data_IF_234036719334
#
_entry.id   IF_234036719334
#
_cell.length_a   1.000
_cell.length_b   1.000
_cell.length_c   1.000
_cell.angle_alpha   90.00
_cell.angle_beta   90.00
_cell.angle_gamma   90.00
#
_symmetry.space_group_name_H-M   'P 1'
#
loop_
_entity.id
_entity.type
_entity.pdbx_description
1 polymer ?
#
# COMPACT_ATOMS: atom_id res chain seq x y z
N UNK A 1 13.16 -1.18 -28.20
CA UNK A 1 11.69 -0.51 -27.91
C UNK A 1 12.14 -0.59 -26.25
N UNK A 2 11.69 0.35 -25.12
CA UNK A 2 11.64 0.26 -23.93
C UNK A 2 11.58 -1.02 -23.32
N UNK A 3 12.02 -1.74 -21.85
CA UNK A 3 11.94 -2.32 -21.42
C UNK A 3 10.86 -2.44 -20.13
N UNK A 4 9.58 -3.20 -20.29
CA UNK A 4 8.75 -2.94 -19.49
C UNK A 4 8.35 -4.24 -18.28
N UNK A 5 8.29 -3.72 -16.88
CA UNK A 5 8.60 -4.30 -16.06
C UNK A 5 7.62 -5.40 -16.19
N UNK A 6 6.41 -5.05 -16.84
CA UNK A 6 5.40 -6.61 -16.58
C UNK A 6 5.23 -6.92 -18.45
N UNK A 7 6.27 -7.11 -18.64
CA UNK A 7 6.79 -7.72 -20.23
C UNK A 7 5.62 -9.54 -20.12
N UNK A 8 5.22 -9.90 -21.16
CA UNK A 8 4.67 -10.81 -21.37
C UNK A 8 5.71 -12.28 -21.06
N UNK A 9 6.76 -12.09 -20.84
CA UNK A 9 7.33 -13.33 -20.29
C UNK A 9 7.53 -13.29 -19.10
N UNK A 10 7.76 -11.98 -18.02
CA UNK A 10 7.22 -11.93 -16.72
C UNK A 10 6.03 -12.58 -15.91
N UNK A 11 4.54 -12.31 -16.55
CA UNK A 11 3.90 -12.13 -16.79
C UNK A 11 3.28 -13.96 -16.85
N UNK A 12 3.38 -13.90 -17.53
CA UNK A 12 3.66 -15.86 -18.02
C UNK A 12 4.16 -16.82 -17.29
N UNK A 13 5.38 -16.72 -16.64
CA UNK A 13 6.41 -16.96 -15.93
C UNK A 13 5.85 -17.02 -14.57
N UNK A 14 5.40 -15.63 -14.21
CA UNK A 14 4.53 -15.57 -12.69
C UNK A 14 3.34 -16.59 -12.55
N UNK A 15 2.39 -16.51 -13.54
CA UNK A 15 1.63 -17.70 -13.81
C UNK A 15 2.05 -19.07 -14.08
N UNK A 16 2.72 -19.66 -14.53
CA UNK A 16 3.02 -20.91 -14.41
C UNK A 16 3.42 -21.26 -13.26
N UNK A 17 4.56 -20.48 -12.20
CA UNK A 17 4.85 -20.91 -10.96
C UNK A 17 3.66 -21.01 -9.96
N UNK A 18 2.98 -20.22 -10.00
CA UNK A 18 1.92 -20.28 -8.93
C UNK A 18 0.93 -21.48 -9.50
N UNK A 19 0.66 -21.45 -10.51
CA UNK A 19 -0.25 -22.80 -10.97
C UNK A 19 0.57 -24.54 -10.46
N UNK A 20 2.09 -24.44 -10.80
CA UNK A 20 2.77 -25.87 -10.51
C UNK A 20 3.12 -25.75 -9.40
N UNK A 21 3.29 -24.45 -8.50
CA UNK A 21 3.77 -24.84 -7.21
C UNK A 21 5.01 -24.69 -7.36
N UNK A 22 5.75 -25.03 -8.24
CA UNK A 22 7.10 -25.63 -8.44
C UNK A 22 8.32 -24.13 -8.50
N UNK A 23 8.91 -24.48 -7.27
CA UNK A 23 10.25 -23.61 -7.23
C UNK A 23 11.33 -23.50 -8.00
N UNK A 24 11.76 -24.12 -9.47
CA UNK A 24 12.18 -23.73 -10.34
C UNK A 24 11.79 -22.96 -11.32
N UNK A 25 10.69 -22.89 -11.86
CA UNK A 25 9.28 -21.68 -11.96
C UNK A 25 9.25 -20.64 -11.88
N UNK A 26 9.40 -20.68 -10.29
CA UNK A 26 9.28 -19.58 -9.24
C UNK A 26 10.99 -18.93 -9.39
N UNK A 27 11.92 -19.47 -9.49
CA UNK A 27 12.93 -18.95 -9.73
C UNK A 27 13.71 -18.11 -11.02
N UNK A 28 12.76 -18.80 -11.96
CA UNK A 28 12.82 -18.51 -13.71
C UNK A 28 12.19 -17.11 -13.50
N UNK A 29 10.96 -16.76 -13.05
CA UNK A 29 10.45 -15.51 -13.06
C UNK A 29 11.11 -14.53 -12.23
N UNK A 30 11.80 -15.20 -10.56
CA UNK A 30 12.46 -14.14 -9.89
C UNK A 30 13.45 -13.68 -10.49
N UNK A 31 14.12 -14.36 -11.79
CA UNK A 31 15.33 -14.07 -12.02
C UNK A 31 14.97 -13.14 -13.43
N UNK A 32 13.58 -13.09 -13.79
CA UNK A 32 13.53 -12.46 -14.87
C UNK A 32 13.32 -10.94 -14.35
N UNK A 33 12.65 -10.63 -13.49
CA UNK A 33 12.37 -9.55 -12.68
C UNK A 33 13.44 -9.05 -11.64
N UNK A 34 14.68 -9.68 -11.57
CA UNK A 34 15.66 -9.18 -11.12
C UNK A 34 16.73 -9.22 -11.37
N UNK A 35 17.19 -9.39 -12.73
CA UNK A 35 18.39 -9.75 -14.11
C UNK A 35 17.78 -8.86 -14.85
N UNK A 36 17.22 -7.77 -14.95
CA UNK A 36 16.55 -7.41 -16.37
C UNK A 36 17.37 -5.89 -16.28
N UNK A 37 17.98 -5.53 -17.83
CA UNK A 37 18.23 -4.16 -17.68
C UNK A 37 17.76 -3.03 -17.09
N UNK A 38 18.69 -2.61 -16.49
CA UNK A 38 18.33 -1.07 -15.52
C UNK A 38 17.20 0.29 -16.67
N UNK A 39 15.69 -0.36 -16.47
CA UNK A 39 15.34 0.80 -16.76
C UNK A 39 14.61 1.72 -15.75
N UNK A 40 14.63 2.08 -14.45
CA UNK A 40 14.31 3.18 -13.86
C UNK A 40 15.15 2.79 -12.52
N UNK A 41 15.12 4.34 -11.50
CA UNK A 41 16.22 4.27 -10.46
C UNK A 41 16.34 3.20 -9.45
N UNK A 42 15.53 2.47 -9.27
CA UNK A 42 15.42 0.99 -8.32
C UNK A 42 16.52 0.12 -8.66
N UNK A 43 16.65 0.15 -10.32
CA UNK A 43 17.32 -0.79 -10.67
C UNK A 43 18.79 -0.46 -10.51
N UNK A 44 19.10 0.38 -10.35
CA UNK A 44 20.25 0.97 -9.63
C UNK A 44 21.03 1.11 -7.61
N UNK A 45 19.85 0.45 -7.73
CA UNK A 45 20.08 0.24 -5.77
C UNK A 45 19.93 -0.73 -5.71
N UNK A 46 21.21 -1.27 -4.27
CA UNK A 46 21.46 -2.26 -3.86
C UNK A 46 21.30 -2.72 -2.08
N UNK A 47 21.09 -3.69 -2.01
CA UNK A 47 21.02 -3.59 -0.64
C UNK A 47 22.13 -3.79 -0.05
N UNK A 48 23.03 -3.20 1.09
CA UNK A 48 24.01 -3.54 1.89
C UNK A 48 23.71 -3.64 2.95
N UNK A 49 23.26 -5.04 3.54
CA UNK A 49 23.65 -5.80 4.37
C UNK A 49 25.08 -5.61 5.04
N UNK A 50 25.19 -5.48 6.55
CA UNK A 50 26.96 -5.89 6.97
C UNK A 50 26.62 -6.80 8.12
N UNK A 51 25.18 -7.46 8.39
CA UNK A 51 24.28 -8.16 9.23
C UNK A 51 25.30 -9.83 8.85
N UNK A 52 25.64 -10.50 9.97
CA UNK A 52 26.10 -11.95 9.46
C UNK A 52 24.97 -12.63 9.37
N UNK A 53 25.38 -13.83 8.30
CA UNK A 53 23.91 -14.61 8.07
C UNK A 53 23.59 -15.50 9.07
N UNK A 54 22.32 -15.23 9.55
CA UNK A 54 21.78 -16.33 10.79
C UNK A 54 21.21 -17.84 10.04
N UNK A 55 21.20 -18.82 11.71
CA UNK A 55 20.94 -20.07 11.44
C UNK A 55 19.57 -19.71 10.96
N UNK A 56 19.34 -21.01 10.47
CA UNK A 56 17.71 -21.13 9.46
C UNK A 56 16.78 -20.85 10.97
N UNK A 57 17.47 -21.89 11.62
CA UNK A 57 16.25 -21.93 13.16
C UNK A 57 15.96 -20.88 13.58
N UNK A 58 16.74 -19.55 13.82
CA UNK A 58 16.76 -18.23 14.52
C UNK A 58 15.83 -17.52 13.07
N UNK A 59 15.05 -17.62 12.27
CA UNK A 59 14.47 -17.43 10.90
C UNK A 59 13.22 -17.08 11.19
N UNK A 60 12.63 -16.02 11.51
CA UNK A 60 10.94 -16.00 12.15
C UNK A 60 9.95 -17.04 11.36
N UNK A 61 9.24 -17.74 11.98
CA UNK A 61 8.24 -18.64 11.13
C UNK A 61 7.18 -17.80 9.98
N UNK A 62 7.11 -18.37 8.50
CA UNK A 62 7.16 -17.91 7.88
C UNK A 62 5.27 -17.25 8.21
N UNK A 63 4.55 -18.47 8.88
CA UNK A 63 3.29 -17.81 9.44
C UNK A 63 3.25 -16.57 9.93
N UNK A 64 4.69 -16.53 10.93
CA UNK A 64 4.09 -14.90 11.72
C UNK A 64 4.57 -13.93 10.87
N UNK A 65 5.68 -13.96 9.43
CA UNK A 65 6.02 -12.97 8.53
C UNK A 65 4.14 -12.64 7.32
N UNK A 66 3.68 -13.61 7.30
CA UNK A 66 2.49 -13.48 6.09
C UNK A 66 1.71 -12.48 7.23
N UNK A 67 1.25 -12.71 8.25
CA UNK A 67 0.46 -11.50 9.36
C UNK A 67 0.90 -10.14 9.01
N UNK A 68 2.25 -9.63 8.15
CA UNK A 68 2.77 -8.71 8.05
C UNK A 68 2.60 -7.80 6.64
N UNK A 69 2.16 -9.25 5.73
CA UNK A 69 1.60 -8.72 4.56
C UNK A 69 0.73 -8.11 3.76
N UNK A 70 0.36 -6.99 3.41
CA UNK A 70 -0.65 -6.10 3.08
C UNK A 70 -1.04 -6.67 1.69
N UNK A 71 -2.41 -6.30 1.12
CA UNK A 71 -2.54 -6.33 -0.26
C UNK A 71 -2.58 -4.55 -0.48
N UNK A 72 -2.52 -4.46 -1.97
CA UNK A 72 -2.01 -3.02 -2.75
C UNK A 72 -3.56 -2.54 -2.37
N UNK A 73 -3.86 -1.16 -2.01
CA UNK A 73 -5.28 -0.28 -2.09
C UNK A 73 -5.55 -0.42 -3.56
N UNK A 74 -6.38 -1.27 -4.15
CA UNK A 74 -6.95 -1.11 -4.93
C UNK A 74 -8.49 -1.43 -4.59
N UNK A 75 -9.01 -0.10 -5.29
CA UNK A 75 -10.62 0.16 -5.21
C UNK A 75 -11.95 -0.83 -6.01
N UNK A 76 -12.64 -0.55 -5.52
CA UNK A 76 -13.73 -1.60 -6.56
C UNK A 76 -14.11 -0.36 -7.73
N UNK A 77 -14.20 -0.82 -8.73
CA UNK A 77 -13.70 0.04 -10.26
C UNK A 77 -12.77 0.42 -10.92
N UNK A 78 -11.78 0.17 -10.12
CA UNK A 78 -10.14 -0.44 -10.59
C UNK A 78 -10.53 -1.91 -10.87
N UNK A 79 -10.90 -2.68 -10.10
CA UNK A 79 -11.13 -4.16 -10.21
C UNK A 79 -12.80 -4.59 -10.18
N UNK A 80 -12.93 -6.06 -10.74
CA UNK A 80 -14.66 -6.39 -10.85
C UNK A 80 -14.63 -6.46 -8.62
N UNK A 81 -15.91 -6.64 -8.55
CA UNK A 81 -16.57 -7.04 -7.35
C UNK A 81 -15.38 -8.84 -6.94
N UNK A 82 -15.82 -9.70 -7.68
CA UNK A 82 -14.96 -11.11 -7.74
C UNK A 82 -14.14 -10.97 -7.38
N UNK A 83 -12.90 -10.02 -8.39
CA UNK A 83 -11.56 -10.08 -8.04
C UNK A 83 -11.32 -9.45 -6.63
N UNK A 84 -11.96 -8.03 -5.99
CA UNK A 84 -11.53 -7.80 -5.23
C UNK A 84 -12.24 -8.51 -3.52
N UNK A 85 -13.11 -9.34 -4.16
CA UNK A 85 -13.60 -10.17 -3.16
C UNK A 85 -12.37 -11.49 -2.64
N UNK A 86 -12.26 -11.88 -4.13
CA UNK A 86 -11.07 -13.00 -3.96
C UNK A 86 -9.73 -12.71 -3.71
N UNK A 87 -9.20 -11.78 -3.50
CA UNK A 87 -8.25 -10.82 -2.80
C UNK A 87 -8.70 -10.61 -1.50
N UNK A 88 -9.51 -10.07 -0.85
CA UNK A 88 -9.80 -10.42 0.35
C UNK A 88 -9.42 -12.08 1.05
N UNK A 89 -10.20 -12.99 0.52
CA UNK A 89 -10.26 -14.11 0.83
C UNK A 89 -9.18 -14.99 0.84
N UNK A 90 -8.45 -14.30 -0.08
CA UNK A 90 -6.89 -14.67 -0.23
C UNK A 90 -6.09 -14.54 1.04
N UNK A 91 -5.65 -13.00 1.46
CA UNK A 91 -5.15 -12.00 2.12
C UNK A 91 -5.62 -13.04 3.55
N UNK A 92 -7.09 -12.99 3.57
CA UNK A 92 -7.31 -13.57 4.99
C UNK A 92 -7.14 -14.72 5.82
N UNK A 93 -7.27 -15.78 4.61
CA UNK A 93 -6.64 -17.19 4.52
C UNK A 93 -4.93 -17.63 4.43
N UNK A 94 -4.07 -16.13 4.81
CA UNK A 94 -2.76 -16.10 5.10
C UNK A 94 -2.92 -15.95 6.44
N UNK A 95 -3.49 -15.20 6.90
CA UNK A 95 -3.24 -14.64 8.42
C UNK A 95 -2.69 -12.96 8.04
N UNK A 96 -2.74 -12.22 6.76
CA UNK A 96 -2.45 -11.07 6.07
C UNK A 96 -3.91 -10.05 6.10
N UNK A 97 -3.88 -9.13 5.40
CA UNK A 97 -4.37 -8.25 5.03
C UNK A 97 -5.05 -7.49 3.94
N UNK A 98 -6.43 -7.18 3.44
CA UNK A 98 -6.54 -6.73 2.18
C UNK A 98 -7.01 -5.62 2.66
N UNK A 99 -6.67 -4.17 1.15
CA UNK A 99 -6.45 -2.84 1.51
C UNK A 99 -8.50 -2.76 0.59
N UNK A 100 -9.34 -1.73 1.04
CA UNK A 100 -10.33 -2.06 0.52
C UNK A 100 -10.01 -0.87 -1.02
N UNK A 101 -9.06 -0.20 -0.55
CA UNK A 101 -9.20 0.90 -1.69
C UNK A 101 -9.67 2.32 -1.13
N UNK A 102 -10.17 3.38 -2.13
CA UNK A 102 -10.85 4.63 -1.90
C UNK A 102 -12.43 4.31 -2.36
N UNK A 103 -12.90 3.15 -2.93
CA UNK A 103 -14.33 2.97 -3.61
C UNK A 103 -15.25 2.56 -2.49
N UNK A 104 -14.98 2.30 -0.95
CA UNK A 104 -15.72 1.85 -0.38
C UNK A 104 -15.72 0.49 -0.18
N UNK A 105 -16.48 -0.21 0.33
CA UNK A 105 -16.81 -1.99 0.46
C UNK A 105 -18.18 -2.41 0.70
N UNK A 106 -18.83 -3.34 0.30
CA UNK A 106 -20.53 -3.39 0.38
C UNK A 106 -20.53 -4.13 1.86
N UNK A 107 -21.35 -3.73 2.58
CA UNK A 107 -21.90 -3.84 4.62
C UNK A 107 -21.97 -5.50 4.45
N UNK A 108 -22.09 -6.43 3.73
CA UNK A 108 -22.57 -7.86 3.13
C UNK A 108 -21.49 -8.53 3.49
N UNK A 109 -20.08 -7.65 3.19
CA UNK A 109 -18.87 -8.05 3.43
C UNK A 109 -18.43 -8.42 4.86
N UNK A 110 -18.76 -7.06 5.67
CA UNK A 110 -17.84 -6.92 6.94
C UNK A 110 -18.07 -8.02 7.98
N UNK A 111 -18.80 -8.64 7.61
CA UNK A 111 -18.34 -10.09 9.24
C UNK A 111 -18.05 -11.14 8.24
N UNK A 112 -17.49 -11.43 6.82
CA UNK A 112 -17.33 -12.25 6.10
C UNK A 112 -15.92 -12.53 6.15
N UNK A 113 -15.14 -13.85 5.60
CA UNK A 113 -13.94 -13.87 5.14
C UNK A 113 -13.49 -12.87 4.31
N UNK A 114 -14.45 -12.30 3.17
CA UNK A 114 -14.12 -11.08 2.03
C UNK A 114 -14.08 -9.70 2.13
N UNK A 115 -14.16 -9.46 3.76
CA UNK A 115 -13.85 -8.34 4.04
C UNK A 115 -12.88 -7.78 4.01
N UNK A 116 -12.26 -6.93 3.85
CA UNK A 116 -10.86 -6.15 3.33
C UNK A 116 -10.66 -5.52 5.24
N UNK A 117 -9.64 -5.95 6.08
CA UNK A 117 -9.34 -5.56 7.07
C UNK A 117 -8.78 -4.24 7.31
N UNK A 118 -8.30 -3.64 5.66
CA UNK A 118 -7.74 -2.39 5.86
C UNK A 118 -8.30 -1.64 5.01
N UNK A 119 -8.68 -0.31 5.89
CA UNK A 119 -10.55 0.32 5.60
C UNK A 119 -9.86 1.76 4.93
N UNK A 120 -9.21 2.07 3.90
CA UNK A 120 -8.75 3.14 3.52
C UNK A 120 -9.78 4.64 3.04
N UNK A 121 -9.32 5.80 3.70
CA UNK A 121 -10.02 7.12 3.13
C UNK A 121 -9.35 8.16 3.06
N UNK A 122 -9.35 7.96 2.19
CA UNK A 122 -8.89 9.42 0.65
C UNK A 122 -9.93 10.54 0.44
N UNK A 123 -9.44 11.53 0.26
CA UNK A 123 -10.14 12.75 0.38
C UNK A 123 -10.86 12.93 -0.26
N UNK A 124 -11.38 12.19 -1.48
CA UNK A 124 -13.40 12.10 -1.60
C UNK A 124 -14.11 11.36 -0.78
N UNK A 125 -13.82 10.67 0.47
CA UNK A 125 -14.28 9.63 1.46
C UNK A 125 -15.65 9.28 0.71
N UNK A 126 -14.92 8.54 -0.63
CA UNK A 126 -16.14 7.30 -0.98
C UNK A 126 -16.51 6.17 -0.32
N UNK A 127 -17.82 6.39 -0.09
CA UNK A 127 -17.96 5.00 1.13
C UNK A 127 -17.56 4.95 2.68
N UNK A 128 -17.09 5.71 3.05
CA UNK A 128 -16.68 6.43 4.26
C UNK A 128 -17.93 6.34 5.23
N UNK A 129 -18.23 5.56 5.77
CA UNK A 129 -19.63 5.84 6.89
C UNK A 129 -19.53 4.92 7.95
N UNK A 130 -19.97 5.63 9.68
CA UNK A 130 -19.41 4.99 10.51
C UNK A 130 -19.31 3.48 10.22
N UNK A 131 -20.12 2.90 9.33
CA UNK A 131 -19.95 0.91 10.04
C UNK A 131 -19.04 0.82 8.78
N UNK A 132 -18.31 1.41 8.13
CA UNK A 132 -17.30 1.05 7.33
C UNK A 132 -16.00 1.08 7.78
N UNK A 133 -16.22 1.72 9.06
CA UNK A 133 -15.52 2.75 9.72
C UNK A 133 -14.94 1.57 10.95
N UNK A 134 -15.64 1.32 11.19
CA UNK A 134 -15.80 0.20 13.13
C UNK A 134 -15.75 -1.12 12.28
N UNK A 135 -16.11 -1.75 11.30
CA UNK A 135 -15.64 -3.13 10.70
C UNK A 135 -13.99 -3.30 10.28
N UNK A 136 -12.99 -2.01 10.31
CA UNK A 136 -11.75 -2.22 10.23
C UNK A 136 -10.85 -2.53 11.07
N UNK A 137 -9.88 -3.29 10.66
CA UNK A 137 -8.65 -3.42 11.84
C UNK A 137 -7.88 -2.54 11.62
N UNK A 138 -7.27 -2.25 10.65
CA UNK A 138 -6.44 -0.56 9.90
C UNK A 138 -7.66 0.22 9.46
N UNK A 139 -7.32 1.56 9.86
CA UNK A 139 -7.78 2.55 9.26
C UNK A 139 -6.95 3.48 8.77
N UNK A 140 -6.66 3.25 6.84
CA UNK A 140 -5.72 4.25 6.28
C UNK A 140 -5.64 5.41 5.59
N UNK A 141 -5.55 6.63 6.20
CA UNK A 141 -5.34 7.80 5.52
C UNK A 141 -5.03 7.84 4.50
N UNK A 142 -5.42 8.21 3.06
CA UNK A 142 -4.76 8.30 1.79
C UNK A 142 -4.11 9.61 1.79
N UNK A 143 -2.96 9.76 2.54
CA UNK A 143 -2.55 11.50 1.52
C UNK A 143 -2.56 11.35 0.00
N UNK A 144 -1.39 10.66 -0.56
CA UNK A 144 -1.09 9.97 -1.97
C UNK A 144 -0.95 8.92 -2.26
N UNK A 145 -0.68 8.82 -3.86
CA UNK A 145 -0.55 7.72 -4.44
C UNK A 145 1.11 7.28 -4.98
N UNK A 146 1.78 6.64 -4.77
CA UNK A 146 3.33 6.72 -5.32
C UNK A 146 3.97 6.55 -6.29
N UNK A 147 2.71 6.50 -7.56
CA UNK A 147 2.96 6.75 -8.94
C UNK A 147 2.72 7.72 -9.58
N UNK A 148 2.01 8.81 -8.87
CA UNK A 148 1.76 9.87 -8.99
C UNK A 148 1.09 10.95 -7.91
N UNK A 149 2.72 11.29 -7.58
CA UNK A 149 2.38 12.03 -6.12
C UNK A 149 1.73 13.91 -6.63
N UNK A 150 1.05 13.90 -5.93
CA UNK A 150 -0.06 15.73 -6.23
C UNK A 150 -1.27 15.46 -6.72
N UNK A 151 -1.82 14.22 -7.87
CA UNK A 151 -2.55 14.78 -8.71
C UNK A 151 -3.75 13.48 -8.29
N UNK A 152 -4.00 13.15 -6.95
CA UNK A 152 -5.44 12.51 -6.71
C UNK A 152 -5.83 11.12 -7.27
N UNK A 153 -6.94 11.14 -6.92
CA UNK A 153 -7.52 9.72 -7.69
C UNK A 153 -9.43 10.09 -8.44
N UNK A 154 -9.35 9.34 -9.81
CA UNK A 154 -10.31 9.48 -10.53
C UNK A 154 -10.94 8.66 -11.05
N UNK A 155 -12.40 8.07 -11.01
CA UNK A 155 -12.98 7.35 -11.57
C UNK A 155 -14.01 7.81 -12.91
N UNK A 156 -13.49 7.52 -13.88
CA UNK A 156 -14.40 8.23 -15.18
C UNK A 156 -16.14 7.62 -14.91
N UNK A 157 -16.96 8.32 -15.52
CA UNK A 157 -17.63 7.88 -15.28
C UNK A 157 -18.95 7.00 -15.96
N UNK A 158 -18.33 6.55 -17.33
CA UNK A 158 -18.58 5.06 -18.01
C UNK A 158 -18.16 4.19 -17.05
N UNK A 159 -17.67 4.27 -15.73
CA UNK A 159 -17.05 3.09 -14.63
C UNK A 159 -18.21 3.26 -13.37
N UNK A 160 -18.78 4.15 -13.76
CA UNK A 160 -19.72 4.40 -12.22
C UNK A 160 -20.94 4.03 -12.64
N UNK A 161 -21.15 2.62 -12.53
CA UNK A 161 -22.72 1.78 -12.36
C UNK A 161 -23.07 2.09 -11.40
N UNK A 162 -24.21 1.39 -11.07
CA UNK A 162 -25.10 1.26 -9.96
C UNK A 162 -24.46 0.80 -8.52
N UNK A 163 -23.74 -0.40 -8.91
CA UNK A 163 -23.34 -0.69 -8.02
C UNK A 163 -22.16 0.21 -7.09
N UNK A 164 -21.47 0.48 -8.20
CA UNK A 164 -19.99 1.35 -7.57
C UNK A 164 -20.78 2.79 -7.31
N UNK A 165 -21.76 3.42 -7.71
CA UNK A 165 -22.24 4.94 -7.35
C UNK A 165 -23.18 4.72 -5.83
N UNK A 166 -23.73 3.33 -5.68
CA UNK A 166 -24.28 2.90 -3.93
C UNK A 166 -23.19 3.14 -3.39
N UNK A 167 -21.89 1.97 -3.73
CA UNK A 167 -21.61 2.13 -2.54
C UNK A 167 -20.41 3.22 -2.23
N UNK A 168 -20.13 4.21 -3.32
CA UNK A 168 -19.59 5.21 -3.27
C UNK A 168 -20.60 6.78 -2.68
N UNK A 169 -21.30 6.49 -2.12
CA UNK A 169 -22.66 7.84 -2.28
C UNK A 169 -22.69 8.84 -3.40
N UNK A 170 -22.64 8.24 -4.63
CA UNK A 170 -22.72 8.67 -5.79
C UNK A 170 -23.88 8.50 -6.53
N UNK A 171 -23.88 9.11 -8.05
CA UNK A 171 -24.49 9.16 -9.29
C UNK A 171 -24.04 8.21 -9.99
N UNK A 172 -25.17 7.05 -10.76
CA UNK A 172 -24.68 6.48 -11.68
C UNK A 172 -24.03 7.26 -12.83
N UNK A 173 -22.57 6.83 -13.86
CA UNK A 173 -22.46 8.13 -14.73
C UNK A 173 -21.55 9.38 -15.00
N UNK A 174 -21.93 9.93 -13.12
CA UNK A 174 -20.87 11.09 -13.21
C UNK A 174 -19.07 10.32 -12.57
N UNK A 175 -18.55 11.05 -12.99
CA UNK A 175 -17.07 11.01 -13.15
C UNK A 175 -16.69 11.71 -11.69
N UNK A 176 -16.19 10.58 -10.94
CA UNK A 176 -15.69 10.45 -9.34
C UNK A 176 -14.64 11.18 -9.18
N UNK A 177 -14.14 12.14 -8.75
CA UNK A 177 -12.70 13.31 -8.42
C UNK A 177 -12.57 12.86 -6.44
N UNK A 178 -11.22 11.98 -6.54
CA UNK A 178 -10.57 12.40 -5.38
C UNK A 178 -9.70 13.33 -4.91
N UNK A 179 -9.34 14.45 -4.98
CA UNK A 179 -9.26 15.36 -4.99
C UNK A 179 -7.91 15.30 -4.58
N UNK A 180 -6.55 16.12 -4.73
CA UNK A 180 -5.16 15.66 -4.19
C UNK A 180 -4.95 15.86 -2.88
N UNK A 181 -5.54 17.38 -2.32
CA UNK A 181 -5.41 17.13 -1.16
C UNK A 181 -6.56 16.59 -0.40
N UNK A 182 -6.57 16.55 0.98
CA UNK A 182 -7.55 16.55 2.25
C UNK A 182 -8.01 17.72 2.35
N UNK A 183 -9.12 18.46 1.83
CA UNK A 183 -9.85 19.57 2.18
C UNK A 183 -9.83 19.98 3.84
N UNK A 184 -9.49 18.74 4.45
CA UNK A 184 -9.84 19.35 6.28
C UNK A 184 -8.16 18.92 6.18
N UNK A 185 -7.53 18.54 5.72
CA UNK A 185 -5.82 18.52 6.44
C UNK A 185 -5.16 19.63 5.72
N UNK A 186 -4.73 20.82 6.53
CA UNK A 186 -3.87 21.42 6.23
C UNK A 186 -2.51 21.62 6.92
N UNK A 187 -2.50 21.24 7.53
CA UNK A 187 -1.36 20.71 8.70
C UNK A 187 -1.18 19.90 9.60
N UNK A 188 -0.36 19.42 10.07
CA UNK A 188 -0.06 18.13 11.16
C UNK A 188 -1.26 18.08 11.80
N UNK A 189 -1.46 19.34 12.86
CA UNK A 189 -2.63 19.48 13.69
C UNK A 189 -3.77 19.21 13.03
N UNK A 190 -3.98 19.16 11.91
CA UNK A 190 -5.31 18.94 11.37
C UNK A 190 -5.74 17.46 11.09
N UNK A 191 -3.82 16.84 10.52
CA UNK A 191 -4.16 15.00 10.94
C UNK A 191 -4.33 14.88 11.93
N UNK A 192 -3.69 15.25 13.36
CA UNK A 192 -3.82 14.39 14.73
C UNK A 192 -5.24 14.43 14.69
N UNK A 193 -5.63 15.70 14.50
CA UNK A 193 -7.23 15.71 14.20
C UNK A 193 -8.14 14.69 13.99
N UNK A 194 -8.21 14.49 12.45
CA UNK A 194 -8.86 13.04 12.29
C UNK A 194 -8.07 12.04 12.34
N UNK A 195 -6.53 11.98 13.14
CA UNK A 195 -6.31 10.60 13.46
C UNK A 195 -6.99 10.71 14.56
N UNK A 196 -7.57 11.22 15.88
CA UNK A 196 -7.97 11.28 17.04
C UNK A 196 -9.55 10.83 16.96
N UNK A 197 -10.15 11.47 15.74
CA UNK A 197 -11.49 11.19 15.45
C UNK A 197 -11.96 9.89 14.89
N UNK A 198 -10.75 9.27 14.25
CA UNK A 198 -10.96 7.91 14.06
C UNK A 198 -10.73 7.11 15.14
N UNK A 199 -10.05 7.08 15.71
CA UNK A 199 -9.59 6.39 16.81
C UNK A 199 -10.63 6.77 17.96
N UNK A 200 -11.56 7.58 17.83
CA UNK A 200 -12.70 7.74 18.80
C UNK A 200 -14.19 6.90 18.17
N UNK A 201 -14.02 6.44 16.94
CA UNK A 201 -14.84 5.82 15.65
C UNK A 201 -14.52 4.70 16.19
N UNK A 202 -13.02 4.01 15.59
CA UNK A 202 -12.73 2.73 16.07
C UNK A 202 -11.39 2.42 17.17
N UNK A 203 -11.91 2.97 18.45
CA UNK A 203 -10.28 2.64 19.40
C UNK A 203 -9.67 1.41 19.12
N UNK A 204 -10.30 0.21 18.89
CA UNK A 204 -9.33 -1.34 18.40
C UNK A 204 -8.54 -1.04 16.97
N UNK A 205 -8.97 -0.03 16.25
CA UNK A 205 -8.45 -0.72 15.11
C UNK A 205 -6.83 0.37 15.06
N UNK A 206 -6.08 0.40 14.44
CA UNK A 206 -4.70 1.04 14.02
C UNK A 206 -4.97 1.70 12.87
N UNK A 207 -4.50 3.22 13.34
CA UNK A 207 -4.86 4.27 12.32
C UNK A 207 -3.37 4.32 11.35
N UNK A 208 -3.24 4.21 10.16
CA UNK A 208 -2.22 4.53 9.45
C UNK A 208 -2.09 5.40 8.33
N UNK A 209 -1.35 6.16 7.94
CA UNK A 209 -1.03 7.57 6.99
C UNK A 209 0.03 6.90 6.08
N UNK A 210 -0.77 6.80 4.87
CA UNK A 210 -0.08 6.51 3.48
C UNK A 210 0.23 7.88 2.94
N UNK A 211 1.58 8.02 2.70
CA UNK A 211 2.41 9.28 2.88
C UNK A 211 3.23 8.56 0.77
N UNK A 212 3.84 9.60 0.47
CA UNK A 212 4.55 8.97 -0.71
C UNK A 212 6.01 9.08 -0.77
N UNK A 213 6.77 8.25 -0.94
CA UNK A 213 8.22 8.44 -1.81
C UNK A 213 9.15 9.71 -2.41
N UNK A 214 9.38 10.55 -1.50
CA UNK A 214 9.59 11.66 -2.22
C UNK A 214 10.92 12.35 -1.04
N UNK A 215 11.81 13.27 -1.41
CA UNK A 215 12.51 13.78 -0.96
C UNK A 215 11.99 14.84 0.30
N UNK A 216 12.50 14.71 1.39
CA UNK A 216 11.50 15.16 2.43
C UNK A 216 10.48 14.52 3.42
N UNK A 217 9.93 13.50 2.89
CA UNK A 217 9.45 12.24 3.40
C UNK A 217 9.60 11.96 5.14
N UNK A 218 10.45 11.75 5.48
CA UNK A 218 11.59 11.56 6.64
C UNK A 218 11.07 12.69 7.84
N UNK A 219 10.83 13.89 7.46
CA UNK A 219 9.90 15.09 7.98
C UNK A 219 8.45 14.69 8.36
N UNK A 220 8.23 14.42 7.41
CA UNK A 220 7.06 14.46 7.16
C UNK A 220 6.64 13.50 8.31
N UNK A 221 7.06 12.59 8.00
CA UNK A 221 6.97 11.41 8.74
C UNK A 221 7.34 11.42 10.23
N UNK A 222 7.61 12.41 10.54
CA UNK A 222 7.85 12.31 12.12
C UNK A 222 7.06 13.76 12.70
N UNK A 223 6.47 14.18 11.75
CA UNK A 223 4.89 15.11 11.93
C UNK A 223 3.73 13.62 11.91
N UNK A 224 3.53 12.95 11.41
CA UNK A 224 2.87 12.00 11.68
C UNK A 224 2.87 11.02 13.02
N UNK A 225 3.95 11.04 13.31
CA UNK A 225 4.43 9.73 14.89
C UNK A 225 4.27 10.94 15.62
N UNK A 226 4.50 11.59 15.83
CA UNK A 226 4.31 12.84 16.56
C UNK A 226 2.66 13.18 16.54
N UNK A 227 1.57 13.09 15.68
CA UNK A 227 0.24 13.37 15.17
C UNK A 227 -0.68 11.66 15.89
N UNK A 228 0.21 10.72 16.27
CA UNK A 228 -0.16 9.86 17.10
C UNK A 228 -0.52 8.66 16.16
N UNK A 229 -0.13 8.68 15.13
CA UNK A 229 -0.67 7.20 13.72
C UNK A 229 0.41 6.61 14.20
N UNK A 230 -0.59 4.63 14.23
CA UNK A 230 0.31 3.74 14.40
C UNK A 230 1.14 3.40 13.71
N UNK A 231 0.92 3.26 12.07
CA UNK A 231 1.72 3.02 11.38
C UNK A 231 1.37 4.19 10.04
N UNK A 232 3.42 4.18 9.29
CA UNK A 232 3.28 4.93 8.42
C UNK A 232 3.54 4.25 6.92
N UNK A 233 2.86 4.25 6.35
CA UNK A 233 3.45 3.94 4.85
C UNK A 233 3.96 4.59 3.62
N UNK A 234 4.92 4.27 3.32
CA UNK A 234 5.51 4.89 2.38
C UNK A 234 5.31 4.21 1.07
N UNK A 235 5.15 4.69 -0.14
CA UNK A 235 4.14 4.40 -1.14
C UNK A 235 5.17 4.93 -2.26
N UNK A 236 6.16 3.64 -3.10
CA UNK A 236 7.34 3.98 -3.65
C UNK A 236 6.06 4.02 -5.42
N UNK A 237 6.88 4.69 -6.53
CA UNK A 237 6.77 5.20 -7.67
C UNK A 237 5.79 4.09 -8.55
N UNK A 238 5.55 2.66 -8.24
CA UNK A 238 5.08 1.39 -8.52
C UNK A 238 3.59 1.11 -7.65
N UNK A 239 3.88 1.81 -6.66
CA UNK A 239 2.10 1.87 -6.34
C UNK A 239 1.31 2.81 -6.63
N UNK A 240 0.19 2.05 -7.48
CA UNK A 240 -1.21 2.56 -7.63
C UNK A 240 -0.94 3.86 -8.76
N UNK A 241 -1.05 3.50 -9.80
CA UNK A 241 -0.96 4.41 -10.99
C UNK A 241 -2.98 4.07 -11.89
N UNK A 242 -3.34 3.44 -11.93
CA UNK A 242 -5.02 3.77 -12.31
C UNK A 242 -5.22 4.29 -13.13
N UNK A 243 -6.04 5.90 -13.41
CA UNK A 243 -6.37 6.60 -14.71
C UNK A 243 -5.24 7.75 -14.54
N UNK A 244 -4.06 7.65 -14.51
CA UNK A 244 -2.90 8.24 -14.48
C UNK A 244 -2.12 8.74 -15.96
N UNK A 245 -1.40 10.13 -16.00
CA UNK A 245 -1.33 10.25 -17.74
C UNK A 245 0.34 9.48 -17.78
N UNK A 246 0.72 9.31 -18.98
CA UNK A 246 1.61 8.41 -18.80
C UNK A 246 2.91 9.28 -18.60
N UNK A 247 3.09 10.50 -18.48
CA UNK A 247 4.11 11.27 -17.96
C UNK A 247 4.72 10.93 -16.61
N UNK A 248 2.88 11.11 -15.81
CA UNK A 248 3.19 10.78 -14.27
C UNK A 248 3.97 9.46 -13.91
N UNK A 249 3.64 8.14 -15.03
CA UNK A 249 3.73 6.84 -14.51
C UNK A 249 5.66 6.69 -15.29
N UNK A 250 6.44 7.39 -15.75
CA UNK A 250 7.38 7.48 -16.00
C UNK A 250 8.16 8.32 -15.71
N UNK A 251 7.93 9.29 -14.97
CA UNK A 251 8.78 10.85 -14.68
C UNK A 251 8.37 10.67 -12.63
N UNK A 252 7.22 10.73 -12.81
CA UNK A 252 6.79 10.68 -11.23
C UNK A 252 7.02 9.69 -10.30
N UNK A 253 7.15 10.27 -9.02
CA UNK A 253 7.72 9.13 -7.68
C UNK A 253 9.01 8.48 -7.64
N UNK A 254 9.36 8.06 -6.59
CA UNK A 254 10.70 7.37 -6.65
C UNK A 254 10.41 5.92 -5.97
N UNK A 255 11.85 5.09 -5.80
CA UNK A 255 11.67 4.11 -5.27
C UNK A 255 11.22 4.53 -3.69
N UNK A 256 10.61 3.20 -3.24
CA UNK A 256 9.76 3.00 -1.41
C UNK A 256 11.58 3.00 -0.82
N UNK A 257 12.72 2.17 -1.59
CA UNK A 257 13.62 1.86 -0.56
C UNK A 257 14.56 3.55 -0.67
N UNK A 258 14.54 4.40 -1.22
CA UNK A 258 14.67 5.68 -0.59
C UNK A 258 13.91 6.40 0.57
N UNK A 259 12.45 6.75 -0.02
CA UNK A 259 11.75 6.92 1.20
C UNK A 259 11.74 6.23 2.50
N UNK A 260 12.20 4.84 2.76
CA UNK A 260 11.76 3.84 3.61
C UNK A 260 13.35 4.58 4.36
N UNK A 261 14.59 4.10 3.83
CA UNK A 261 15.76 5.17 4.47
C UNK A 261 16.07 6.14 5.21
N UNK A 262 15.28 6.98 4.24
CA UNK A 262 15.12 8.48 4.86
C UNK A 262 14.38 8.67 6.24
N UNK A 263 12.70 8.06 5.92
CA UNK A 263 11.79 8.38 6.88
C UNK A 263 12.26 7.23 8.47
N UNK A 264 13.16 6.19 7.67
CA UNK A 264 13.81 5.26 9.58
C UNK A 264 15.10 6.32 9.80
N UNK A 265 15.69 6.92 9.12
CA UNK A 265 16.82 7.97 9.34
C UNK A 265 16.03 8.81 10.63
N UNK A 266 15.24 9.76 9.70
CA UNK A 266 14.50 11.11 10.60
C UNK A 266 13.93 10.44 11.82
N UNK A 267 13.14 9.30 12.23
CA UNK A 267 12.48 8.99 12.81
C UNK A 267 13.06 8.22 14.26
N UNK A 268 14.53 7.70 13.84
CA UNK A 268 15.85 7.37 14.78
C UNK A 268 16.31 8.89 15.28
N UNK A 269 16.98 9.36 14.28
CA UNK A 269 16.79 10.89 14.65
C UNK A 269 16.29 11.77 15.89
N UNK A 270 15.02 11.24 15.75
CA UNK A 270 13.85 12.60 16.05
C UNK A 270 13.80 11.31 17.56
N UNK A 271 14.24 10.48 17.96
CA UNK A 271 13.89 9.52 18.78
C UNK A 271 12.09 8.95 18.62
N UNK A 272 11.66 8.84 17.70
CA UNK A 272 10.76 8.37 17.29
C UNK A 272 10.31 6.99 16.53
N UNK A 273 11.19 6.25 16.32
CA UNK A 273 11.48 5.19 15.95
C UNK A 273 10.70 4.10 16.18
N UNK A 274 10.77 3.85 17.76
CA UNK A 274 10.02 2.80 18.57
C UNK A 274 8.40 3.16 18.76
N UNK A 275 7.74 4.52 18.21
CA UNK A 275 6.59 4.83 19.10
C UNK A 275 5.62 4.45 17.30
N UNK A 276 6.29 4.18 16.11
CA UNK A 276 5.40 4.13 14.75
C UNK A 276 5.86 3.16 14.07
N UNK A 277 5.09 1.94 13.81
CA UNK A 277 5.45 1.30 12.09
C UNK A 277 5.76 1.88 10.98
N UNK A 278 6.55 1.24 10.67
CA UNK A 278 6.44 1.74 9.23
C UNK A 278 7.00 0.45 8.07
N UNK A 279 5.94 0.88 7.16
CA UNK A 279 5.25 -0.63 5.96
C UNK A 279 5.93 0.63 4.54
N UNK A 280 6.33 -0.50 4.03
CA UNK A 280 6.39 0.16 2.36
C UNK A 280 5.46 -0.84 1.72
N UNK A 281 5.04 0.18 0.45
CA UNK A 281 3.85 -0.21 -0.95
C UNK A 281 5.04 -0.17 -2.52
N UNK A 282 4.70 -0.82 -3.21
CA UNK A 282 5.39 -0.15 -4.62
C UNK A 282 6.00 -0.97 -5.43
N UNK A 283 5.76 -1.94 -5.64
CA UNK A 283 6.87 -2.92 -6.47
C UNK A 283 7.43 -3.65 -5.75
N UNK A 284 7.16 -4.63 -4.89
CA UNK A 284 7.53 -5.80 -3.99
C UNK A 284 6.89 -7.15 -4.72
N UNK A 285 8.33 -7.56 -5.37
CA UNK A 285 7.93 -8.83 -6.70
C UNK A 285 8.49 -10.20 -5.93
N UNK A 286 9.51 -9.91 -5.50
CA UNK A 286 9.99 -11.09 -5.36
C UNK A 286 10.27 -11.41 -4.10
N UNK A 287 10.84 -12.88 -3.41
CA UNK A 287 11.36 -12.90 -2.04
C UNK A 287 12.77 -11.99 -1.67
N UNK A 288 14.04 -11.64 -2.71
CA UNK A 288 14.50 -10.91 -2.25
C UNK A 288 14.48 -9.52 -1.85
N UNK A 289 13.24 -8.95 -2.24
CA UNK A 289 12.90 -7.97 -1.72
C UNK A 289 12.46 -7.75 -0.24
N UNK A 290 11.62 -9.20 -0.08
CA UNK A 290 11.02 -9.44 0.97
C UNK A 290 11.95 -9.75 2.06
N UNK A 291 13.25 -10.21 2.04
CA UNK A 291 14.27 -10.15 2.87
C UNK A 291 14.95 -9.78 2.58
N UNK A 292 15.00 -8.61 2.29
CA UNK A 292 15.85 -6.76 2.46
C UNK A 292 14.94 -6.42 3.81
N UNK A 293 14.57 -7.22 4.80
CA UNK A 293 13.90 -6.45 5.80
C UNK A 293 14.13 -4.98 6.34
N UNK A 294 13.79 -3.82 6.09
CA UNK A 294 13.56 -3.04 7.18
C UNK A 294 13.56 -3.40 8.69
N UNK A 295 12.66 -4.41 8.76
CA UNK A 295 12.28 -4.75 9.98
C UNK A 295 13.44 -5.34 11.44
N UNK A 296 14.31 -5.59 10.23
CA UNK A 296 15.77 -6.23 10.79
C UNK A 296 16.51 -5.63 11.66
N UNK A 297 15.95 -3.83 11.58
CA UNK A 297 16.37 -2.77 12.00
C UNK A 297 15.42 -2.33 13.08
N UNK A 298 14.63 -3.25 13.50
CA UNK A 298 13.64 -3.07 14.76
C UNK A 298 14.05 -3.22 16.11
N UNK A 299 15.70 -4.05 16.02
CA UNK A 299 16.22 -4.14 16.99
C UNK A 299 16.38 -2.69 18.00
N UNK A 300 15.67 -2.11 18.69
CA UNK A 300 15.74 -1.14 19.54
C UNK A 300 14.88 -0.98 20.90
#
# INVERSE_FOLDING_TARGET
GEYHSYNPDVVKTLQEAVRSGDEDEYRKYSNLVNSRPASMLRDLLEFKSKKPKIKKSKVEPQKHILKRFDSAGMSLGSLSPKAHETLAEAMNSIGGRSNSGEGGEAKERYGTNKRSKIKQIASGRFGVTPEYLVSAEVLQIKIAQGAKPGEGGQLPGGKVNELIARLRYSTPGITLISPPPHHDIYSIEDLAQLIFDLKQVNPKALVSVKLVSEPGVGTIACGVAKAYADLITISGHDGGTGASPISSIRYAGSPWELGLSETHQALRESGLRGRVRVQVDGGLKTCLLYTSDAADDVEC
#
